data_IF_763641205848
#
_entry.id   IF_763641205848
#
_cell.length_a   1.000
_cell.length_b   1.000
_cell.length_c   1.000
_cell.angle_alpha   90.00
_cell.angle_beta   90.00
_cell.angle_gamma   90.00
#
_symmetry.space_group_name_H-M   'P 1'
#
loop_
_entity.id
_entity.type
_entity.pdbx_description
1 polymer ?
#
# COMPACT_ATOMS: atom_id res chain seq x y z
N UNK A 1 10.13 0.99 -5.78
CA UNK A 1 8.53 1.17 -5.42
C UNK A 1 8.05 0.37 -4.33
N UNK A 2 7.74 1.28 -3.35
CA UNK A 2 7.19 0.52 -2.56
C UNK A 2 5.46 -0.44 -2.89
N UNK A 3 5.43 -1.52 -1.56
CA UNK A 3 4.01 -1.70 -1.88
C UNK A 3 2.52 -1.13 -1.64
N UNK A 4 1.74 -1.25 -1.94
CA UNK A 4 0.45 -0.10 -1.79
C UNK A 4 -0.79 -0.42 0.03
N UNK A 5 0.02 -1.48 0.10
CA UNK A 5 -0.67 -2.27 1.73
C UNK A 5 0.69 -2.86 2.18
N UNK A 6 0.33 -2.96 3.92
CA UNK A 6 1.25 -4.23 4.62
C UNK A 6 0.22 -4.56 6.05
N UNK A 7 0.66 -5.71 6.56
CA UNK A 7 -0.11 -6.14 7.81
C UNK A 7 0.33 -5.02 8.68
N UNK A 8 -0.41 -4.17 9.81
CA UNK A 8 0.39 -3.63 10.64
C UNK A 8 0.75 -4.03 11.97
N UNK A 9 1.82 -3.95 12.10
CA UNK A 9 2.98 -4.49 13.17
C UNK A 9 2.74 -3.53 14.29
N UNK A 10 3.65 -4.12 15.52
CA UNK A 10 4.08 -3.02 16.44
C UNK A 10 5.13 -2.34 16.17
N UNK A 11 6.18 -1.95 15.28
CA UNK A 11 6.73 -0.91 15.20
C UNK A 11 6.33 -0.40 14.12
N UNK A 12 6.38 -0.96 12.54
CA UNK A 12 5.07 -0.18 11.68
C UNK A 12 4.87 -1.62 10.95
N UNK A 13 6.11 -2.56 10.25
CA UNK A 13 5.58 -3.53 9.15
C UNK A 13 5.39 -5.15 10.26
N UNK A 14 4.17 -5.90 10.14
CA UNK A 14 4.33 -7.28 10.70
C UNK A 14 4.96 -7.78 9.46
N UNK A 15 5.41 -8.81 10.35
CA UNK A 15 5.82 -10.02 9.43
C UNK A 15 5.51 -11.19 9.06
N UNK A 16 3.89 -11.42 9.24
CA UNK A 16 2.57 -11.89 9.32
C UNK A 16 2.99 -12.40 7.65
N UNK A 17 2.53 -13.33 7.16
CA UNK A 17 2.17 -14.08 5.56
C UNK A 17 1.25 -13.15 5.10
N UNK A 18 1.29 -12.64 3.59
CA UNK A 18 0.55 -12.92 2.80
C UNK A 18 -0.33 -13.36 1.97
N UNK A 19 0.01 -14.69 2.15
CA UNK A 19 -0.33 -16.13 1.22
C UNK A 19 -1.15 -16.40 2.18
N UNK A 20 -1.77 -17.34 1.93
CA UNK A 20 -2.92 -18.39 2.43
C UNK A 20 -1.80 -19.47 3.16
N UNK A 21 -2.56 -19.53 4.70
CA UNK A 21 -1.85 -20.59 4.86
C UNK A 21 -2.04 -21.92 4.39
N UNK A 22 -1.35 -22.92 4.18
CA UNK A 22 -1.94 -24.38 3.93
C UNK A 22 -2.07 -24.67 2.18
N UNK A 23 -2.30 -23.65 1.34
CA UNK A 23 -2.60 -23.12 -0.57
C UNK A 23 -1.45 -23.51 -0.53
N UNK A 24 -1.43 -24.67 -1.75
CA UNK A 24 0.05 -25.55 -2.79
C UNK A 24 0.08 -24.20 -3.43
N UNK A 25 0.88 -24.23 -4.13
CA UNK A 25 1.01 -23.04 -5.69
C UNK A 25 0.90 -23.87 -6.51
N UNK A 26 -0.33 -23.92 -7.12
CA UNK A 26 -0.73 -24.46 -8.40
C UNK A 26 -1.04 -23.75 -9.55
N UNK A 27 -0.56 -22.62 -9.08
CA UNK A 27 -0.85 -21.42 -10.32
C UNK A 27 0.54 -21.60 -11.04
N UNK A 28 0.03 -21.36 -12.84
CA UNK A 28 1.72 -21.08 -13.48
C UNK A 28 2.71 -19.85 -13.51
N UNK A 29 3.54 -20.24 -13.11
CA UNK A 29 4.59 -18.65 -12.86
C UNK A 29 4.25 -18.05 -14.37
N UNK A 30 4.09 -16.58 -13.97
CA UNK A 30 4.18 -15.41 -14.55
C UNK A 30 5.38 -14.67 -14.37
N UNK A 31 5.40 -13.92 -15.60
CA UNK A 31 7.01 -12.79 -15.54
C UNK A 31 6.50 -11.53 -14.56
N UNK A 32 6.80 -11.50 -13.66
CA UNK A 32 6.85 -10.23 -12.89
C UNK A 32 6.90 -8.68 -13.74
N UNK A 33 5.96 -8.07 -13.51
CA UNK A 33 5.67 -6.96 -14.89
C UNK A 33 6.91 -5.76 -14.32
N UNK A 34 7.29 -5.62 -13.02
CA UNK A 34 8.42 -4.68 -13.08
C UNK A 34 10.09 -5.03 -13.23
N UNK A 35 10.24 -6.35 -13.10
CA UNK A 35 11.40 -7.00 -13.21
C UNK A 35 11.66 -8.19 -14.01
N UNK A 36 10.95 -8.31 -14.80
CA UNK A 36 10.53 -9.79 -15.41
C UNK A 36 10.87 -11.04 -15.40
N UNK A 37 11.44 -11.04 -14.05
CA UNK A 37 11.47 -12.36 -13.39
C UNK A 37 10.15 -13.54 -13.00
N UNK A 38 10.70 -14.91 -13.74
CA UNK A 38 9.18 -15.80 -13.88
C UNK A 38 9.19 -15.91 -11.95
N UNK A 39 7.75 -15.35 -11.64
CA UNK A 39 7.43 -15.43 -10.64
C UNK A 39 6.04 -16.63 -10.26
N UNK A 40 6.23 -17.65 -8.91
CA UNK A 40 5.08 -18.24 -9.01
C UNK A 40 4.17 -17.31 -8.35
N UNK A 41 2.69 -17.28 -8.74
CA UNK A 41 2.21 -16.17 -8.17
C UNK A 41 1.47 -17.23 -6.91
N UNK A 42 1.20 -16.64 -5.91
CA UNK A 42 0.64 -17.30 -4.38
C UNK A 42 -0.33 -17.01 -4.55
N UNK A 43 -1.63 -17.67 -3.61
CA UNK A 43 -2.79 -17.20 -3.69
C UNK A 43 -2.77 -16.00 -2.43
N UNK A 44 -2.96 -15.48 -2.67
CA UNK A 44 -3.36 -13.95 -1.58
C UNK A 44 -4.54 -14.28 -0.37
N UNK A 45 -3.98 -14.06 1.01
CA UNK A 45 -4.61 -14.35 2.28
C UNK A 45 -6.06 -13.64 2.35
N UNK A 46 -7.04 -13.96 2.20
CA UNK A 46 -8.55 -13.73 2.04
C UNK A 46 -8.35 -12.87 3.67
N UNK A 47 -8.70 -11.83 3.09
CA UNK A 47 -9.22 -10.69 4.59
C UNK A 47 -10.76 -10.72 5.11
N UNK A 48 -10.12 -11.19 6.38
CA UNK A 48 -11.06 -11.71 7.58
C UNK A 48 -11.45 -10.30 8.55
N UNK A 49 -12.71 -10.28 8.88
CA UNK A 49 -13.01 -9.27 10.11
C UNK A 49 -11.72 -9.16 11.51
N UNK A 50 -11.22 -7.86 11.77
CA UNK A 50 -10.16 -8.06 13.10
C UNK A 50 -8.79 -7.54 12.59
N UNK A 51 -8.81 -8.32 10.92
CA UNK A 51 -7.31 -7.66 10.86
C UNK A 51 -6.88 -6.35 9.98
N UNK A 52 -5.79 -6.07 10.69
CA UNK A 52 -5.20 -4.70 10.55
C UNK A 52 -4.41 -4.18 9.39
N UNK A 53 -4.44 -3.42 8.54
CA UNK A 53 -3.46 -2.85 7.41
C UNK A 53 -3.53 -1.43 7.01
N UNK A 54 -2.55 -1.39 6.39
CA UNK A 54 -2.29 -0.11 5.61
C UNK A 54 -3.00 -0.48 4.60
N UNK A 55 -3.44 1.05 4.07
CA UNK A 55 -3.08 1.58 2.92
C UNK A 55 -2.82 2.93 2.32
N UNK A 56 -1.91 2.31 1.12
CA UNK A 56 -0.83 3.48 1.29
C UNK A 56 -0.16 3.43 -0.40
N UNK A 57 -0.81 3.89 -1.27
CA UNK A 57 -0.95 4.36 -2.48
C UNK A 57 -0.10 5.59 -2.62
N UNK A 58 0.54 5.18 -3.18
CA UNK A 58 1.69 6.56 -3.69
C UNK A 58 2.21 6.51 -5.29
N UNK A 59 2.16 8.21 -5.27
CA UNK A 59 2.96 8.39 -6.78
C UNK A 59 4.11 9.21 -6.26
N UNK A 60 5.07 8.59 -7.61
CA UNK A 60 7.02 8.72 -7.36
C UNK A 60 6.82 9.42 -8.85
N UNK A 61 7.57 11.14 -9.24
CA UNK A 61 7.89 11.25 -10.49
C UNK A 61 9.70 11.51 -10.26
N UNK A 62 10.09 10.43 -11.05
CA UNK A 62 11.28 10.63 -11.51
C UNK A 62 11.95 11.48 -12.56
N UNK A 63 12.74 12.17 -12.73
CA UNK A 63 13.37 12.36 -14.13
C UNK A 63 13.34 11.52 -15.13
N UNK A 64 12.46 12.27 -16.30
CA UNK A 64 12.58 11.43 -17.53
C UNK A 64 11.92 12.57 -18.63
N UNK A 65 12.42 12.25 -19.53
CA UNK A 65 12.00 13.22 -21.14
C UNK A 65 10.88 13.23 -21.44
N UNK A 66 10.06 12.29 -20.94
CA UNK A 66 8.96 12.42 -21.16
C UNK A 66 7.84 13.09 -20.00
N UNK A 67 8.33 13.38 -18.74
CA UNK A 67 8.09 14.14 -17.76
C UNK A 67 8.48 15.51 -18.07
N UNK A 68 7.59 16.64 -17.15
CA UNK A 68 8.05 18.01 -17.28
C UNK A 68 8.87 17.95 -16.07
N UNK A 69 10.15 18.75 -16.22
CA UNK A 69 10.85 18.95 -15.23
C UNK A 69 10.10 19.45 -13.66
N UNK A 70 9.54 20.42 -13.51
CA UNK A 70 8.56 21.01 -12.62
C UNK A 70 8.02 19.73 -11.80
N UNK A 71 7.93 18.95 -12.13
CA UNK A 71 7.17 17.71 -11.63
C UNK A 71 8.33 16.28 -11.14
N UNK A 72 9.52 17.03 -11.11
CA UNK A 72 10.62 15.47 -10.85
C UNK A 72 11.26 15.92 -9.60
N UNK A 73 10.81 14.68 -9.03
CA UNK A 73 11.79 14.33 -7.04
C UNK A 73 10.40 14.31 -6.49
N UNK A 74 9.20 14.63 -7.09
CA UNK A 74 7.86 14.88 -6.37
C UNK A 74 7.82 13.37 -5.74
N UNK A 75 7.14 13.11 -4.57
CA UNK A 75 6.87 11.97 -4.33
C UNK A 75 5.69 12.09 -3.31
N UNK A 76 4.78 11.00 -3.51
CA UNK A 76 2.92 11.99 -2.21
C UNK A 76 2.73 10.78 -2.18
N UNK A 77 2.39 10.39 -1.46
CA UNK A 77 1.90 9.03 -0.59
C UNK A 77 0.63 9.47 0.58
N UNK A 78 -0.39 8.92 0.13
CA UNK A 78 -1.56 8.91 1.26
C UNK A 78 -2.12 7.80 2.22
N UNK A 79 -1.93 7.52 3.34
CA UNK A 79 -2.19 6.28 4.03
C UNK A 79 -2.76 6.44 4.48
N UNK A 80 -3.50 5.47 4.99
CA UNK A 80 -4.95 5.08 6.55
C UNK A 80 -4.60 3.46 7.22
N UNK A 81 -4.91 3.38 8.33
CA UNK A 81 -5.03 2.31 8.95
C UNK A 81 -6.52 2.04 8.29
N UNK A 82 -6.80 0.21 8.36
CA UNK A 82 -7.94 0.17 8.40
C UNK A 82 -8.14 -0.67 8.79
N UNK A 83 -9.04 -1.13 10.03
CA UNK A 83 -9.62 -2.26 10.16
C UNK A 83 -10.52 -2.83 9.06
N UNK A 84 -10.40 -4.18 9.42
CA UNK A 84 -11.33 -5.24 8.47
C UNK A 84 -12.46 -5.17 9.06
N UNK A 85 -13.52 -5.06 8.74
CA UNK A 85 -15.16 -5.29 9.06
C UNK A 85 -15.62 -6.62 8.46
N UNK A 86 -16.97 -7.00 8.90
CA UNK A 86 -17.56 -7.96 8.29
C UNK A 86 -18.36 -7.81 6.94
N UNK A 87 -18.40 -5.70 6.67
CA UNK A 87 -18.96 -5.85 5.91
C UNK A 87 -18.07 -4.76 4.46
N UNK A 88 -17.07 -4.22 5.13
CA UNK A 88 -16.04 -3.45 4.60
C UNK A 88 -14.48 -3.41 5.24
N UNK A 89 -14.23 -2.34 5.72
CA UNK A 89 -13.32 -1.94 6.57
C UNK A 89 -13.83 -0.56 7.48
N UNK A 90 -13.16 0.11 8.51
CA UNK A 90 -13.04 1.40 9.16
C UNK A 90 -11.55 1.68 9.07
N UNK A 91 -11.50 3.11 8.88
CA UNK A 91 -10.35 3.77 8.78
C UNK A 91 -9.94 4.43 10.60
N UNK A 92 -9.12 3.68 10.92
CA UNK A 92 -8.77 4.40 12.17
C UNK A 92 -7.68 5.48 12.24
N UNK A 93 -7.05 6.22 11.05
CA UNK A 93 -6.10 6.91 10.73
C UNK A 93 -7.19 7.94 10.31
N UNK A 94 -8.24 8.36 10.06
CA UNK A 94 -8.99 9.07 9.38
C UNK A 94 -8.86 10.75 10.33
N UNK A 95 -8.68 10.66 11.31
CA UNK A 95 -8.64 12.01 11.73
C UNK A 95 -7.40 12.87 11.71
N UNK A 96 -6.65 12.00 10.78
CA UNK A 96 -5.28 13.19 10.44
C UNK A 96 -6.15 13.56 9.19
N UNK A 97 -6.01 15.33 8.59
CA UNK A 97 -5.82 15.71 7.51
C UNK A 97 -5.64 15.13 6.70
N UNK A 98 -6.32 15.50 5.49
CA UNK A 98 -5.77 14.85 4.08
C UNK A 98 -5.76 15.31 3.08
N UNK A 99 -7.04 16.40 3.19
CA UNK A 99 -7.54 17.42 2.32
C UNK A 99 -5.86 18.44 2.12
N UNK A 100 -6.04 19.03 1.16
CA UNK A 100 -4.67 19.90 0.83
C UNK A 100 -4.42 20.96 1.68
N UNK A 101 -5.70 21.67 1.43
CA UNK A 101 -6.47 22.87 2.66
C UNK A 101 -6.33 23.28 3.82
N UNK A 102 -6.50 22.04 4.68
CA UNK A 102 -6.35 21.46 5.71
C UNK A 102 -4.90 21.23 6.10
N UNK A 103 -4.15 20.45 5.36
CA UNK A 103 -2.71 20.17 5.61
C UNK A 103 -2.02 21.59 5.32
N UNK A 104 -2.51 22.33 4.52
CA UNK A 104 -2.06 23.69 4.32
C UNK A 104 -1.97 24.59 5.15
N UNK A 105 -3.21 24.79 6.11
CA UNK A 105 -3.43 25.47 7.14
C UNK A 105 -2.86 24.62 8.36
N UNK A 106 -2.52 23.70 8.56
CA UNK A 106 -2.22 23.01 9.88
C UNK A 106 -0.65 23.54 9.28
N UNK A 107 0.07 23.61 8.40
CA UNK A 107 1.80 23.52 7.94
C UNK A 107 2.17 25.50 8.39
N UNK A 108 1.10 25.81 8.07
CA UNK A 108 1.26 27.59 8.27
C UNK A 108 1.19 28.33 9.12
N UNK A 109 2.03 27.50 10.12
CA UNK A 109 2.22 27.87 11.71
C UNK A 109 3.59 28.32 11.47
#
# INVERSE_FOLDING_TARGET
>A
MHRTSHWLGMDVHDCGSYVEPGEANTAPAKADPLTGLMVQPRPSRVLQPGMVLTLEPGLYVRPSDDVPEAFWNIGIRIEDDAIVTATGCALISRDVPVEVAEIEALMAK
#
